data_IF_888389665833
#
_entry.id   IF_888389665833
#
_cell.length_a   1.000
_cell.length_b   1.000
_cell.length_c   1.000
_cell.angle_alpha   90.00
_cell.angle_beta   90.00
_cell.angle_gamma   90.00
#
_symmetry.space_group_name_H-M   'P 1'
#
loop_
_entity.id
_entity.type
_entity.pdbx_description
1 polymer ?
#
# COMPACT_ATOMS: atom_id res chain seq x y z
N UNK A 1 -45.58 21.35 -42.20
CA UNK A 1 -44.78 21.95 -43.13
C UNK A 1 -43.63 21.43 -42.46
N UNK A 2 -42.43 21.75 -43.69
CA UNK A 2 -41.84 20.12 -44.25
C UNK A 2 -40.21 19.82 -43.65
N UNK A 3 -40.24 18.31 -43.43
CA UNK A 3 -38.63 17.83 -44.22
C UNK A 3 -37.87 18.07 -44.66
N UNK A 4 -36.35 18.44 -43.77
CA UNK A 4 -35.47 18.23 -44.63
C UNK A 4 -34.01 17.32 -43.55
N UNK A 5 -34.11 16.21 -44.52
CA UNK A 5 -32.94 15.09 -44.50
C UNK A 5 -31.61 15.55 -45.33
N UNK A 6 -30.16 15.74 -45.03
CA UNK A 6 -29.49 15.14 -46.31
C UNK A 6 -28.35 14.90 -45.23
N UNK A 7 -28.54 13.20 -45.93
CA UNK A 7 -27.51 12.30 -46.29
C UNK A 7 -26.11 12.65 -47.44
N UNK A 8 -24.86 12.37 -46.99
CA UNK A 8 -23.78 12.16 -48.07
C UNK A 8 -22.65 12.80 -47.44
N UNK A 9 -21.19 12.00 -47.05
CA UNK A 9 -20.47 10.89 -48.41
C UNK A 9 -19.42 11.03 -47.65
N UNK A 10 -18.80 10.06 -47.25
CA UNK A 10 -17.96 8.19 -48.29
C UNK A 10 -16.79 9.29 -48.83
N UNK A 11 -15.91 8.08 -48.18
CA UNK A 11 -14.52 7.44 -49.07
C UNK A 11 -13.42 8.65 -49.24
N UNK A 12 -12.53 8.24 -48.62
CA UNK A 12 -11.07 7.90 -49.65
C UNK A 12 -9.95 7.57 -48.15
N UNK A 13 -9.63 6.55 -48.20
CA UNK A 13 -8.23 5.92 -48.29
C UNK A 13 -6.89 6.40 -49.11
N UNK A 14 -6.19 6.25 -49.52
CA UNK A 14 -4.42 6.30 -50.03
C UNK A 14 -3.46 6.06 -49.84
N UNK A 15 -2.75 5.77 -49.20
CA UNK A 15 -1.64 4.80 -49.82
C UNK A 15 -1.02 5.79 -50.88
N UNK A 16 0.57 5.26 -50.19
CA UNK A 16 2.08 5.14 -51.00
C UNK A 16 3.01 5.48 -49.94
N UNK A 17 3.88 4.94 -49.31
CA UNK A 17 4.67 3.99 -50.08
C UNK A 17 6.44 4.39 -50.35
N UNK A 18 7.14 3.42 -50.47
CA UNK A 18 8.24 3.18 -50.70
C UNK A 18 9.65 3.44 -49.07
N UNK A 19 10.06 2.63 -48.62
CA UNK A 19 11.44 1.88 -49.19
C UNK A 19 12.29 2.34 -48.78
N UNK A 20 12.76 2.41 -47.68
CA UNK A 20 14.60 1.74 -48.00
C UNK A 20 15.28 0.55 -46.93
N UNK A 21 15.94 0.04 -47.85
CA UNK A 21 16.78 -0.95 -46.92
C UNK A 21 18.04 -1.00 -47.33
N UNK A 22 19.03 -0.68 -46.69
CA UNK A 22 20.45 -1.15 -46.23
C UNK A 22 20.86 -1.65 -45.22
N UNK A 23 21.30 -2.72 -44.64
CA UNK A 23 22.16 -3.82 -44.90
C UNK A 23 23.80 -3.74 -44.01
N UNK A 24 23.88 -5.44 -43.62
CA UNK A 24 25.23 -5.12 -42.72
C UNK A 24 26.14 -4.62 -42.22
N UNK A 25 26.98 -5.40 -40.90
CA UNK A 25 27.15 -6.40 -40.72
C UNK A 25 28.37 -6.10 -40.37
N UNK A 26 28.75 -6.94 -38.89
CA UNK A 26 30.05 -7.33 -38.68
C UNK A 26 29.87 -7.54 -37.16
N UNK A 27 30.77 -8.15 -36.29
CA UNK A 27 31.45 -9.93 -36.59
C UNK A 27 31.45 -10.39 -35.38
N UNK A 28 31.57 -10.94 -35.01
CA UNK A 28 31.77 -11.92 -33.80
C UNK A 28 33.46 -12.17 -33.68
N UNK A 29 34.07 -12.11 -32.37
CA UNK A 29 35.03 -12.69 -32.10
C UNK A 29 34.92 -12.79 -30.26
N UNK A 30 34.82 -14.53 -30.11
CA UNK A 30 34.98 -14.89 -28.96
C UNK A 30 36.80 -15.38 -29.29
N UNK A 31 37.06 -14.94 -27.68
CA UNK A 31 38.44 -15.19 -27.24
C UNK A 31 38.22 -16.03 -26.25
N UNK A 32 38.38 -17.38 -26.01
CA UNK A 32 38.55 -18.47 -25.11
C UNK A 32 39.63 -18.21 -25.28
N UNK A 33 40.31 -18.49 -23.70
CA UNK A 33 41.61 -18.45 -23.14
C UNK A 33 41.12 -19.29 -21.75
N UNK A 34 41.55 -20.61 -21.73
CA UNK A 34 42.14 -21.59 -21.44
C UNK A 34 43.11 -20.83 -20.04
N UNK A 35 43.96 -21.22 -18.94
CA UNK A 35 44.53 -21.29 -18.53
C UNK A 35 44.50 -21.46 -17.33
N UNK A 36 44.72 -22.44 -16.58
CA UNK A 36 45.56 -23.22 -15.23
C UNK A 36 44.69 -22.98 -14.23
N UNK A 37 44.15 -24.00 -13.34
CA UNK A 37 44.14 -24.01 -11.87
C UNK A 37 45.01 -24.13 -10.81
N UNK A 38 44.79 -23.32 -9.91
CA UNK A 38 45.74 -23.17 -8.89
C UNK A 38 44.95 -24.05 -7.66
N UNK A 39 45.50 -25.18 -6.99
CA UNK A 39 44.46 -26.02 -6.26
C UNK A 39 45.10 -24.73 -4.71
N UNK A 40 43.82 -24.04 -4.24
CA UNK A 40 44.04 -23.97 -2.85
C UNK A 40 43.56 -24.63 -2.05
N UNK A 41 44.71 -25.15 -0.77
CA UNK A 41 44.35 -26.44 -0.19
C UNK A 41 43.06 -25.59 0.66
N UNK A 42 42.37 -26.99 1.82
CA UNK A 42 41.24 -26.34 2.42
C UNK A 42 41.88 -26.41 4.28
N UNK A 43 41.90 -24.97 4.45
CA UNK A 43 42.26 -24.94 5.84
C UNK A 43 41.01 -23.93 5.89
N UNK A 44 39.43 -24.20 6.43
CA UNK A 44 39.12 -23.40 7.49
C UNK A 44 37.20 -24.05 7.32
N UNK A 45 37.13 -24.84 8.45
CA UNK A 45 35.78 -24.86 9.03
C UNK A 45 35.79 -25.65 10.63
N UNK A 46 35.94 -25.06 11.30
CA UNK A 46 35.69 -25.08 12.86
C UNK A 46 35.83 -24.67 13.78
N UNK A 47 35.04 -23.72 14.16
CA UNK A 47 34.78 -22.88 15.39
C UNK A 47 34.76 -21.04 15.07
N UNK A 48 33.68 -20.77 14.86
CA UNK A 48 33.21 -19.20 15.56
C UNK A 48 31.66 -19.56 16.16
N UNK A 49 31.46 -20.43 16.54
CA UNK A 49 30.21 -20.35 17.41
C UNK A 49 30.66 -19.26 18.64
N UNK A 50 30.16 -17.87 18.66
CA UNK A 50 30.02 -17.28 19.57
C UNK A 50 30.03 -15.55 19.32
N UNK A 51 29.22 -15.45 18.57
CA UNK A 51 28.80 -14.00 18.27
C UNK A 51 27.39 -13.77 18.66
N UNK A 52 26.91 -14.38 19.88
CA UNK A 52 25.13 -13.66 20.18
C UNK A 52 25.18 -12.99 21.44
N UNK A 53 25.77 -11.72 20.54
CA UNK A 53 26.17 -10.53 21.41
C UNK A 53 24.82 -9.80 20.82
N UNK A 54 23.94 -9.39 21.16
CA UNK A 54 22.80 -7.94 21.20
C UNK A 54 21.85 -7.73 19.87
N UNK A 55 21.29 -8.49 19.45
CA UNK A 55 20.60 -7.89 17.72
C UNK A 55 19.72 -6.70 18.56
N UNK A 56 20.37 -5.75 17.98
CA UNK A 56 19.16 -4.00 18.10
C UNK A 56 18.11 -4.66 18.17
N UNK A 57 17.41 -4.47 19.13
CA UNK A 57 15.95 -4.69 18.99
C UNK A 57 15.21 -3.82 17.64
N UNK A 58 14.98 -4.55 16.47
CA UNK A 58 14.60 -4.21 15.34
C UNK A 58 13.37 -3.17 14.93
N UNK A 59 13.92 -2.48 14.09
CA UNK A 59 12.57 -1.10 14.23
C UNK A 59 11.09 -1.21 13.77
N UNK A 60 10.18 -1.28 14.85
CA UNK A 60 8.67 -1.41 14.18
C UNK A 60 8.63 -0.57 12.93
N UNK A 61 7.83 -1.17 11.74
CA UNK A 61 7.27 -0.74 10.64
C UNK A 61 5.77 -1.27 10.91
N UNK A 62 5.07 -0.62 10.33
CA UNK A 62 3.84 -0.30 9.42
C UNK A 62 3.97 -0.20 8.07
N UNK A 63 3.17 -1.22 7.19
CA UNK A 63 3.07 -1.11 6.04
C UNK A 63 1.50 -1.37 5.70
N UNK A 64 0.95 -0.26 4.51
CA UNK A 64 -0.34 -0.70 4.47
C UNK A 64 -0.06 -0.73 3.26
N UNK A 65 0.16 -2.47 2.30
CA UNK A 65 0.21 -2.71 0.95
C UNK A 65 -1.34 -2.33 0.04
N UNK A 66 -1.79 -1.81 -0.61
CA UNK A 66 -2.60 -1.17 -1.30
C UNK A 66 -3.02 -2.60 -2.38
N UNK A 67 -4.10 -3.02 -2.65
CA UNK A 67 -4.83 -3.77 -3.20
C UNK A 67 -5.06 -3.13 -4.85
N UNK A 68 -4.71 -2.74 -5.97
CA UNK A 68 -5.39 -1.92 -7.30
C UNK A 68 -6.85 -2.25 -7.57
N UNK A 69 -6.71 -3.85 -7.71
CA UNK A 69 -7.74 -4.50 -8.15
C UNK A 69 -9.06 -5.09 -7.36
N UNK A 70 -8.90 -4.80 -6.26
CA UNK A 70 -9.61 -4.54 -5.16
C UNK A 70 -9.45 -3.95 -3.67
N UNK A 71 -9.70 -2.48 -3.31
CA UNK A 71 -9.26 -1.34 -2.40
C UNK A 71 -10.12 -1.98 -0.96
N UNK A 72 -11.01 -2.99 -1.36
CA UNK A 72 -11.64 -3.12 0.00
C UNK A 72 -10.76 -4.16 0.66
N UNK A 73 -9.99 -5.24 0.22
CA UNK A 73 -8.88 -6.42 0.21
C UNK A 73 -7.93 -5.85 0.17
N UNK A 74 -7.16 -4.87 0.24
CA UNK A 74 -5.68 -4.36 0.89
C UNK A 74 -5.21 -5.06 2.10
N UNK A 75 -4.03 -5.00 2.87
CA UNK A 75 -3.56 -5.47 3.61
C UNK A 75 -2.28 -4.22 4.45
N UNK A 76 -2.96 -4.10 5.95
CA UNK A 76 -1.80 -3.63 6.74
C UNK A 76 -1.09 -4.59 7.53
N UNK A 77 0.10 -4.22 7.15
CA UNK A 77 1.22 -5.55 7.68
C UNK A 77 1.82 -5.24 8.72
N UNK A 78 2.58 -5.85 9.80
CA UNK A 78 3.43 -5.12 10.88
C UNK A 78 4.67 -6.07 11.24
N UNK A 79 5.61 -5.02 11.51
CA UNK A 79 7.05 -5.70 11.38
C UNK A 79 7.70 -5.22 12.62
N UNK A 80 8.46 -6.19 13.08
CA UNK A 80 9.92 -5.85 13.55
C UNK A 80 11.31 -6.26 13.72
N UNK A 81 12.59 -5.21 13.20
CA UNK A 81 13.40 -6.01 12.57
C UNK A 81 13.30 -6.66 11.52
N UNK A 82 12.34 -6.17 10.30
CA UNK A 82 12.59 -6.56 9.28
C UNK A 82 10.99 -8.12 9.26
N UNK A 83 11.37 -8.55 10.58
CA UNK A 83 10.16 -9.67 10.79
C UNK A 83 8.67 -9.89 10.62
N UNK A 84 8.39 -10.55 9.72
CA UNK A 84 6.48 -10.06 9.91
C UNK A 84 6.08 -10.10 11.22
N UNK A 85 5.04 -9.65 11.67
CA UNK A 85 4.67 -9.92 13.33
C UNK A 85 3.27 -10.23 12.69
N UNK A 86 2.75 -9.44 11.89
CA UNK A 86 0.59 -9.24 11.75
C UNK A 86 0.49 -8.86 10.32
N UNK A 87 -0.10 -9.31 10.35
CA UNK A 87 -0.91 -9.27 8.47
C UNK A 87 -2.22 -8.90 8.83
N UNK A 88 -3.28 -7.63 8.30
CA UNK A 88 -4.57 -8.07 8.40
C UNK A 88 -5.26 -7.57 7.42
N UNK A 89 -6.40 -8.41 6.88
CA UNK A 89 -7.28 -7.40 6.12
C UNK A 89 -7.78 -6.04 6.13
N UNK A 90 -7.74 -5.02 5.32
CA UNK A 90 -7.60 -3.86 5.53
C UNK A 90 -8.22 -3.36 4.14
N UNK A 91 -8.79 -2.17 4.29
CA UNK A 91 -9.50 -1.47 3.46
C UNK A 91 -9.15 -0.19 3.00
N UNK A 92 -9.50 0.67 1.94
CA UNK A 92 -9.10 2.25 1.99
C UNK A 92 -9.89 2.70 0.61
N UNK A 93 -10.75 3.78 0.26
CA UNK A 93 -11.80 4.40 -0.89
C UNK A 93 -12.77 3.55 -0.68
N UNK A 94 -13.26 4.23 -1.45
CA UNK A 94 -15.08 3.39 -1.80
C UNK A 94 -15.25 2.52 -2.82
N UNK A 95 -13.83 1.90 -3.08
CA UNK A 95 -13.73 0.90 -4.55
C UNK A 95 -12.91 2.18 -5.68
N UNK A 96 -12.86 2.99 -5.56
CA UNK A 96 -11.86 3.65 -5.92
C UNK A 96 -10.50 3.92 -5.97
N UNK A 97 -9.47 3.49 -6.70
CA UNK A 97 -8.26 3.50 -6.79
C UNK A 97 -7.53 4.83 -7.29
N UNK A 98 -8.39 5.64 -7.04
CA UNK A 98 -7.55 7.30 -7.57
C UNK A 98 -7.73 8.43 -6.40
N UNK A 99 -6.32 8.36 -5.93
CA UNK A 99 -6.05 9.07 -4.34
C UNK A 99 -6.70 10.57 -4.18
N UNK A 100 -6.76 11.33 -5.60
CA UNK A 100 -6.98 12.37 -5.50
C UNK A 100 -8.70 12.77 -5.73
N UNK A 101 -9.39 11.78 -6.14
CA UNK A 101 -10.84 11.74 -5.95
C UNK A 101 -11.82 11.77 -4.51
N UNK A 102 -11.64 13.24 -3.82
CA UNK A 102 -12.33 13.81 -2.63
C UNK A 102 -13.23 12.77 -2.00
N UNK A 103 -13.38 11.79 -0.89
CA UNK A 103 -14.07 11.24 -0.39
C UNK A 103 -14.40 9.75 -0.70
N UNK A 104 -13.72 9.57 -1.70
CA UNK A 104 -14.04 8.20 -2.22
C UNK A 104 -12.96 7.41 -2.66
N UNK A 105 -11.40 8.21 -2.64
CA UNK A 105 -10.19 7.79 -3.65
C UNK A 105 -9.60 7.40 -2.01
N UNK A 106 -8.66 6.08 -2.44
CA UNK A 106 -7.97 5.27 -1.41
C UNK A 106 -6.97 6.12 -1.17
N UNK A 107 -6.45 5.83 0.27
CA UNK A 107 -4.89 6.64 0.92
C UNK A 107 -4.01 7.10 -0.65
N UNK A 108 -3.32 7.72 -0.92
CA UNK A 108 -2.37 8.07 -1.29
C UNK A 108 -0.76 7.20 -0.62
N UNK A 109 -0.19 7.05 -1.93
CA UNK A 109 1.07 6.03 -1.51
C UNK A 109 1.69 7.31 -0.92
N UNK A 110 3.22 6.86 -0.03
CA UNK A 110 4.45 7.93 0.48
C UNK A 110 4.22 7.32 2.13
N UNK A 111 4.78 7.86 2.87
CA UNK A 111 5.23 7.65 4.18
C UNK A 111 4.64 8.58 5.06
N UNK A 112 3.15 8.26 5.82
CA UNK A 112 2.63 9.01 6.62
C UNK A 112 3.27 9.12 7.83
N UNK A 113 3.56 10.34 8.64
CA UNK A 113 3.55 10.24 10.05
C UNK A 113 2.85 10.18 10.78
N UNK A 114 2.58 9.53 11.55
CA UNK A 114 1.65 9.07 13.02
C UNK A 114 1.40 10.28 13.74
N UNK A 115 0.49 11.13 13.78
CA UNK A 115 -0.21 12.30 14.55
C UNK A 115 -0.64 12.13 16.19
N UNK A 116 -1.31 11.14 16.29
CA UNK A 116 -1.77 10.51 17.15
C UNK A 116 -2.69 8.77 17.11
N UNK A 117 -2.61 8.61 18.98
CA UNK A 117 -2.50 7.04 18.90
C UNK A 117 -3.57 7.12 20.08
N UNK A 118 -5.00 6.35 19.40
CA UNK A 118 -6.06 6.53 21.09
C UNK A 118 -6.78 5.12 21.06
N UNK A 119 -7.37 4.66 21.54
CA UNK A 119 -7.94 3.30 21.87
C UNK A 119 -9.44 4.12 22.47
N UNK A 120 -9.72 5.42 22.84
CA UNK A 120 -11.25 5.99 23.27
C UNK A 120 -11.28 7.57 22.52
N UNK A 121 -10.75 7.22 21.28
CA UNK A 121 -10.83 8.51 20.09
C UNK A 121 -12.11 8.92 20.27
N UNK A 122 -13.10 9.87 19.82
CA UNK A 122 -14.43 10.66 20.23
C UNK A 122 -14.65 11.62 18.69
N UNK A 123 -14.06 11.09 17.59
CA UNK A 123 -14.39 12.38 16.46
C UNK A 123 -16.20 11.91 16.15
N UNK A 124 -16.13 13.13 15.06
CA UNK A 124 -17.80 12.93 14.83
C UNK A 124 -18.11 11.46 13.97
N UNK A 125 -17.21 10.98 13.49
CA UNK A 125 -17.27 9.71 12.47
C UNK A 125 -16.52 8.75 12.80
N UNK A 126 -15.33 8.89 13.22
CA UNK A 126 -14.57 7.77 13.64
C UNK A 126 -14.40 7.98 15.39
N UNK A 127 -14.37 6.75 15.73
CA UNK A 127 -14.56 6.96 17.28
C UNK A 127 -14.08 5.38 17.47
N UNK A 128 -13.53 5.51 19.08
CA UNK A 128 -12.32 4.29 19.55
C UNK A 128 -10.90 3.90 19.48
N UNK A 129 -10.91 2.71 18.76
CA UNK A 129 -9.21 2.58 18.47
C UNK A 129 -9.19 3.16 16.89
N UNK A 130 -8.09 4.60 17.43
CA UNK A 130 -7.86 5.03 15.83
C UNK A 130 -6.24 5.96 15.98
N UNK A 131 -5.29 5.76 14.56
CA UNK A 131 -4.58 6.31 14.41
C UNK A 131 -4.42 7.40 13.62
N UNK A 132 -4.27 8.69 14.14
CA UNK A 132 -4.29 9.84 13.72
C UNK A 132 -3.01 10.23 12.41
N UNK A 133 -3.20 10.44 11.23
CA UNK A 133 -1.83 10.69 10.51
C UNK A 133 -2.10 11.73 9.82
N UNK A 134 -1.08 12.24 9.19
CA UNK A 134 -0.60 13.64 8.89
C UNK A 134 -1.63 13.58 7.32
N UNK A 135 -2.04 15.23 7.28
CA UNK A 135 -2.12 15.54 6.15
C UNK A 135 -1.49 15.32 5.31
N UNK A 136 -1.85 14.74 3.96
CA UNK A 136 -0.93 14.31 2.84
C UNK A 136 -1.23 14.81 1.66
N UNK A 137 -0.78 15.82 0.38
CA UNK A 137 -1.50 15.57 -0.88
C UNK A 137 -1.46 14.26 -1.89
N UNK A 138 -2.10 14.04 -2.29
CA UNK A 138 -2.99 13.26 -3.37
C UNK A 138 -1.78 13.29 -4.46
N UNK A 139 -1.32 12.23 -5.40
CA UNK A 139 -0.48 11.87 -6.59
C UNK A 139 -0.26 13.19 -7.76
N UNK A 140 -1.20 13.56 -7.49
CA UNK A 140 -0.93 14.89 -8.52
C UNK A 140 -0.99 16.24 -8.00
N UNK A 141 -0.72 16.38 -6.69
CA UNK A 141 -0.89 17.75 -5.96
C UNK A 141 -1.71 18.21 -5.56
N UNK A 142 -3.17 18.47 -6.35
CA UNK A 142 -3.96 19.17 -6.43
C UNK A 142 -4.90 19.10 -5.11
N UNK A 143 -5.15 18.01 -4.45
CA UNK A 143 -6.17 17.32 -3.66
C UNK A 143 -5.17 17.04 -1.86
N UNK A 144 -5.22 18.17 -0.90
CA UNK A 144 -4.63 17.48 0.44
C UNK A 144 -5.54 16.82 0.74
N UNK A 145 -5.55 15.10 1.13
CA UNK A 145 -6.12 14.31 2.03
C UNK A 145 -5.92 14.64 3.75
N UNK A 146 -7.02 15.09 3.94
CA UNK A 146 -6.91 15.41 5.59
C UNK A 146 -7.64 14.35 6.68
N UNK A 147 -7.48 14.39 7.86
CA UNK A 147 -7.94 13.88 8.89
C UNK A 147 -8.01 12.10 8.48
N UNK A 148 -7.17 11.70 7.77
CA UNK A 148 -6.97 10.03 7.85
C UNK A 148 -6.65 9.38 8.71
N UNK A 149 -7.53 8.31 8.58
CA UNK A 149 -7.09 7.38 10.12
C UNK A 149 -6.63 6.14 9.48
N UNK A 150 -6.10 5.38 10.56
CA UNK A 150 -6.38 3.54 10.51
C UNK A 150 -7.30 3.46 11.85
N UNK A 151 -8.49 3.24 11.31
CA UNK A 151 -9.66 2.31 12.74
C UNK A 151 -10.13 1.77 12.11
N UNK A 152 -11.54 1.57 13.17
CA UNK A 152 -12.72 0.56 12.39
C UNK A 152 -14.08 1.36 12.91
N UNK A 153 -15.23 0.62 12.46
CA UNK A 153 -16.36 1.06 13.23
C UNK A 153 -16.52 0.42 14.41
N UNK A 154 -16.27 1.10 15.34
CA UNK A 154 -17.05 0.81 16.66
C UNK A 154 -17.87 1.76 17.43
N UNK A 155 -17.90 1.92 18.70
CA UNK A 155 -17.93 2.79 19.85
C UNK A 155 -17.08 3.12 20.65
N UNK A 156 -17.02 4.76 21.06
CA UNK A 156 -15.40 5.10 21.53
C UNK A 156 -14.89 4.39 22.49
N UNK A 157 -15.74 3.50 22.85
CA UNK A 157 -15.07 2.43 24.08
C UNK A 157 -14.84 1.34 23.72
N UNK A 158 -14.60 1.50 22.09
CA UNK A 158 -14.36 -0.24 21.44
C UNK A 158 -15.42 -1.16 21.56
N UNK A 159 -15.92 -1.26 21.85
CA UNK A 159 -17.82 -2.02 21.85
C UNK A 159 -18.12 -2.22 20.45
N UNK A 160 -18.79 -2.73 19.95
CA UNK A 160 -19.50 -3.42 18.85
C UNK A 160 -20.95 -2.14 18.89
N UNK A 161 -21.44 -1.19 18.43
CA UNK A 161 -22.31 -0.21 18.06
C UNK A 161 -23.62 -0.47 17.43
N UNK A 162 -24.79 -0.18 17.49
CA UNK A 162 -26.21 -0.53 16.89
C UNK A 162 -25.98 0.92 15.46
N UNK A 163 -25.82 1.55 15.55
CA UNK A 163 -25.43 2.37 14.32
C UNK A 163 -24.34 1.93 13.42
N UNK A 164 -25.05 2.06 12.09
CA UNK A 164 -24.01 1.85 10.63
C UNK A 164 -22.88 1.78 10.88
N UNK A 165 -22.37 3.13 11.17
CA UNK A 165 -21.15 4.14 11.06
C UNK A 165 -20.39 3.40 12.65
N UNK A 166 -20.94 2.55 13.58
CA UNK A 166 -20.61 1.52 14.51
C UNK A 166 -20.33 0.42 14.30
N UNK A 167 -21.24 0.39 13.60
CA UNK A 167 -21.54 -2.15 13.62
C UNK A 167 -20.82 -2.30 12.55
N UNK A 168 -19.51 -2.86 12.44
CA UNK A 168 -19.08 -3.77 12.00
C UNK A 168 -19.96 -5.33 11.14
N UNK A 169 -20.66 -5.16 10.10
CA UNK A 169 -21.38 -5.85 9.47
C UNK A 169 -20.70 -6.94 8.52
N UNK A 170 -19.52 -6.28 8.29
CA UNK A 170 -18.78 -7.33 6.89
C UNK A 170 -17.84 -7.07 6.33
N UNK A 171 -17.84 -7.72 4.81
CA UNK A 171 -16.57 -6.95 3.77
C UNK A 171 -16.85 -5.44 3.25
N UNK A 172 -18.48 -5.24 3.64
CA UNK A 172 -18.26 -3.77 3.10
C UNK A 172 -17.49 -2.52 3.93
N UNK A 173 -17.38 -2.64 5.30
CA UNK A 173 -17.25 -2.15 6.28
C UNK A 173 -15.67 -1.54 6.07
N UNK A 174 -14.63 -2.58 5.21
CA UNK A 174 -13.68 -2.16 5.01
C UNK A 174 -13.50 -0.93 3.77
N UNK A 175 -14.78 -0.42 3.39
CA UNK A 175 -14.79 1.05 2.67
C UNK A 175 -14.60 2.38 3.32
N UNK A 176 -14.01 3.20 2.90
CA UNK A 176 -14.58 4.15 3.64
C UNK A 176 -13.80 5.25 2.50
N UNK A 177 -13.86 6.41 3.43
CA UNK A 177 -13.61 8.23 2.67
C UNK A 177 -12.16 8.21 2.77
N UNK A 178 -11.49 7.65 2.09
CA UNK A 178 -10.22 7.01 2.21
C UNK A 178 -9.09 6.75 3.39
N UNK A 179 -9.97 7.18 4.40
CA UNK A 179 -8.83 6.04 5.74
C UNK A 179 -8.54 4.39 5.21
N UNK A 180 -8.04 3.61 6.50
CA UNK A 180 -7.51 2.74 6.22
C UNK A 180 -8.35 2.19 7.18
N UNK A 181 -9.04 0.93 7.00
CA UNK A 181 -10.19 0.45 7.79
C UNK A 181 -9.73 -1.46 8.03
N UNK A 182 -10.13 -1.44 9.35
CA UNK A 182 -9.92 -2.98 9.65
C UNK A 182 -10.96 -3.27 10.58
N UNK A 183 -11.22 -4.17 10.58
CA UNK A 183 -12.28 -5.11 11.52
C UNK A 183 -11.95 -4.93 13.26
N UNK A 184 -12.76 -5.12 13.68
CA UNK A 184 -12.19 -4.27 15.06
C UNK A 184 -11.48 -5.06 15.68
N UNK A 185 -12.28 -6.88 15.75
CA UNK A 185 -10.63 -7.86 16.54
C UNK A 185 -9.47 -7.04 16.00
N UNK A 186 -9.37 -6.99 14.49
CA UNK A 186 -7.96 -6.53 13.94
C UNK A 186 -6.98 -5.15 14.73
N UNK A 187 -7.99 -4.31 14.79
CA UNK A 187 -7.56 -2.50 15.11
C UNK A 187 -6.94 -2.94 16.93
N UNK A 188 -7.73 -4.02 17.40
CA UNK A 188 -7.36 -4.16 18.87
C UNK A 188 -6.15 -5.07 19.00
N UNK A 189 -6.09 -5.93 18.05
CA UNK A 189 -4.78 -6.53 18.15
C UNK A 189 -3.65 -5.97 17.65
N UNK A 190 -3.81 -4.97 16.49
CA UNK A 190 -2.79 -3.80 16.09
C UNK A 190 -2.15 -3.32 17.35
N UNK A 191 -2.99 -2.63 18.15
CA UNK A 191 -2.62 -1.95 19.40
C UNK A 191 -2.08 -2.91 20.55
N UNK A 192 -2.62 -3.91 20.85
CA UNK A 192 -1.94 -4.35 21.90
C UNK A 192 -0.41 -5.02 21.06
N UNK A 193 -0.23 -5.61 19.70
CA UNK A 193 1.04 -5.83 19.29
C UNK A 193 1.75 -4.74 19.47
N UNK A 194 1.30 -3.03 19.04
CA UNK A 194 1.99 -2.20 18.99
C UNK A 194 2.48 -1.97 20.50
N UNK A 195 1.75 -1.80 21.55
CA UNK A 195 1.96 -1.34 22.95
C UNK A 195 2.75 -2.04 23.50
N UNK A 196 3.32 -3.61 22.88
CA UNK A 196 4.60 -4.29 23.19
C UNK A 196 5.84 -4.32 22.75
N UNK A 197 5.46 -4.00 21.53
CA UNK A 197 6.80 -3.87 20.18
C UNK A 197 7.41 -2.71 19.95
N UNK A 198 6.85 -1.50 20.30
CA UNK A 198 6.77 -0.20 19.96
C UNK A 198 6.16 0.26 19.18
N UNK A 199 5.52 1.47 19.08
CA UNK A 199 4.66 2.56 18.08
C UNK A 199 5.46 2.76 16.97
N UNK A 200 5.70 2.23 15.82
CA UNK A 200 6.54 3.19 14.76
C UNK A 200 5.79 5.03 14.42
N UNK A 201 6.59 6.09 14.34
CA UNK A 201 6.59 6.95 13.92
C UNK A 201 5.54 7.44 12.85
N UNK A 202 5.87 6.16 11.51
CA UNK A 202 5.33 6.84 10.15
C UNK A 202 4.58 4.97 10.09
N UNK A 203 3.28 4.99 9.04
CA UNK A 203 2.72 3.97 8.85
C UNK A 203 3.33 4.21 6.82
N UNK A 204 4.03 3.42 6.22
CA UNK A 204 4.25 3.47 5.04
C UNK A 204 3.32 2.63 4.08
N UNK A 205 2.17 3.50 3.30
CA UNK A 205 1.52 2.88 2.09
C UNK A 205 1.96 2.92 0.74
N UNK A 206 2.00 2.02 0.26
CA UNK A 206 2.56 0.96 -1.26
C UNK A 206 1.29 0.44 -1.92
N UNK A 207 1.32 0.45 -3.17
CA UNK A 207 0.58 -0.12 -4.28
C UNK A 207 1.37 -1.25 -5.19
#
# INVERSE_FOLDING_TARGET
>A
MPVRTRKGGSVNPRMRGLRSAVALGFAAAAVAATSAAAEARPDDAAGAAGAAAGAAKGATTLVFDKNPSDPSNSRLRLYKGGVLQAGYRAGSGMGVTNDCVRDKGWIPNGNWRVRLKSRTYNGQFVKGYAVYLQDMRCSTGKVTRTEMFIHSEMNRDGTQGRAEERRWNGPGDYRSNGCVKLKPADIRDLFSRLDRIGWPTHLRVVS
#
